data_IF_931888431586
#
_entry.id   IF_931888431586
#
_cell.length_a   1.000
_cell.length_b   1.000
_cell.length_c   1.000
_cell.angle_alpha   90.00
_cell.angle_beta   90.00
_cell.angle_gamma   90.00
#
_symmetry.space_group_name_H-M   'P 1'
#
loop_
_entity.id
_entity.type
_entity.pdbx_description
1 polymer ?
#
# COMPACT_ATOMS: atom_id res chain seq x y z
N UNK A 1 -10.39 -13.72 14.51
CA UNK A 1 -10.36 -12.27 14.20
C UNK A 1 -9.47 -11.94 13.20
N UNK A 2 -9.75 -11.79 11.94
CA UNK A 2 -8.29 -11.12 11.16
C UNK A 2 -8.15 -9.55 11.30
N UNK A 3 -6.66 -9.39 11.51
CA UNK A 3 -6.05 -8.39 12.17
C UNK A 3 -5.10 -8.09 10.99
N UNK A 4 -4.95 -7.38 9.77
CA UNK A 4 -3.54 -6.92 9.13
C UNK A 4 -2.60 -5.77 10.29
N UNK A 5 -3.14 -5.34 11.56
CA UNK A 5 -2.76 -4.93 12.11
C UNK A 5 -0.93 -5.23 13.04
N UNK A 6 -0.93 -6.42 12.54
CA UNK A 6 0.12 -6.75 12.99
C UNK A 6 1.54 -6.21 11.46
N UNK A 7 1.04 -6.08 10.57
CA UNK A 7 2.49 -5.43 9.52
C UNK A 7 2.38 -4.14 9.59
N UNK A 8 4.04 -3.94 9.91
CA UNK A 8 4.20 -2.68 9.89
C UNK A 8 3.33 -1.56 8.74
N UNK A 9 2.97 -1.85 7.15
CA UNK A 9 2.63 -0.83 6.38
C UNK A 9 0.73 -0.56 7.32
N UNK A 10 0.39 -1.65 8.11
CA UNK A 10 -0.86 -0.96 8.51
C UNK A 10 -0.61 -0.09 9.78
N UNK A 11 0.44 -0.21 10.04
CA UNK A 11 0.76 0.90 10.97
C UNK A 11 0.24 2.70 11.00
N UNK A 12 0.47 2.65 9.78
CA UNK A 12 0.57 3.95 9.62
C UNK A 12 -0.80 4.28 8.24
N UNK A 13 -1.50 3.33 7.89
CA UNK A 13 -2.56 3.46 7.05
C UNK A 13 -4.05 4.37 8.05
N UNK A 14 -4.63 4.95 6.99
CA UNK A 14 -5.53 6.31 7.78
C UNK A 14 -6.78 5.00 8.21
N UNK A 15 -7.04 5.79 9.47
CA UNK A 15 -9.13 5.20 9.62
C UNK A 15 -9.22 5.31 8.24
N UNK A 16 -10.24 3.87 8.39
CA UNK A 16 -11.68 3.79 7.24
C UNK A 16 -12.07 5.03 7.70
N UNK A 17 -12.95 5.53 6.52
CA UNK A 17 -13.31 6.81 6.21
C UNK A 17 -12.79 8.09 6.20
N UNK A 18 -11.50 8.30 6.37
CA UNK A 18 -10.62 9.24 6.16
C UNK A 18 -11.23 10.05 4.87
N UNK A 19 -10.59 10.98 4.74
CA UNK A 19 -10.99 12.22 3.58
C UNK A 19 -10.18 11.39 2.67
N UNK A 20 -10.66 11.94 1.40
CA UNK A 20 -9.61 11.86 0.13
C UNK A 20 -7.90 12.59 0.66
N UNK A 21 -8.20 13.43 0.53
CA UNK A 21 -6.71 14.34 0.40
C UNK A 21 -5.59 13.16 1.64
N UNK A 22 -6.23 12.90 2.40
CA UNK A 22 -5.57 12.12 3.70
C UNK A 22 -5.09 10.95 3.25
N UNK A 23 -6.18 10.40 2.72
CA UNK A 23 -5.71 8.75 1.53
C UNK A 23 -4.86 9.30 0.21
N UNK A 24 -4.62 10.03 -0.06
CA UNK A 24 -3.81 10.63 -0.89
C UNK A 24 -2.21 11.07 -0.64
N UNK A 25 -2.34 11.63 0.80
CA UNK A 25 -1.29 11.81 1.58
C UNK A 25 -0.66 10.79 1.79
N UNK A 26 -1.43 9.77 2.49
CA UNK A 26 -0.78 8.45 2.85
C UNK A 26 -0.09 7.38 1.49
N UNK A 27 -0.61 7.00 0.78
CA UNK A 27 -0.57 6.48 -0.86
C UNK A 27 1.34 7.32 -1.18
N UNK A 28 1.28 8.53 -1.44
CA UNK A 28 2.37 9.68 -1.53
C UNK A 28 3.27 9.20 -0.99
N UNK A 29 3.43 9.31 0.87
CA UNK A 29 4.17 8.75 1.98
C UNK A 29 4.39 7.20 1.38
N UNK A 30 3.50 6.66 0.91
CA UNK A 30 4.03 4.79 1.34
C UNK A 30 4.62 5.11 -0.23
N UNK A 31 4.59 5.52 -1.43
CA UNK A 31 5.51 5.37 -2.60
C UNK A 31 6.61 6.16 -2.87
N UNK A 32 6.58 7.27 -1.93
CA UNK A 32 8.09 8.24 -2.16
C UNK A 32 8.81 7.55 -0.77
N UNK A 33 8.47 6.71 0.23
CA UNK A 33 9.02 6.21 1.49
C UNK A 33 9.38 4.86 1.63
N UNK A 34 10.64 4.26 1.63
CA UNK A 34 10.85 2.82 1.55
C UNK A 34 10.94 2.54 -0.36
N UNK A 35 12.21 1.63 -0.26
CA UNK A 35 12.70 1.56 -1.65
C UNK A 35 13.07 2.33 -2.87
N UNK A 36 14.54 2.42 -2.96
CA UNK A 36 15.23 3.77 -3.60
C UNK A 36 14.50 3.54 -5.14
N UNK A 37 14.13 2.37 -5.75
CA UNK A 37 14.22 1.84 -7.13
C UNK A 37 12.70 3.24 -7.96
N UNK A 38 11.49 3.40 -7.25
CA UNK A 38 10.74 3.04 -7.38
C UNK A 38 10.56 5.21 -7.01
N UNK A 39 11.01 5.81 -6.55
CA UNK A 39 11.49 7.29 -6.57
C UNK A 39 12.43 7.49 -7.61
N UNK A 40 12.81 6.60 -8.54
CA UNK A 40 13.34 7.30 -9.44
C UNK A 40 12.39 7.02 -10.44
N UNK A 41 11.81 6.04 -10.72
CA UNK A 41 10.70 5.82 -11.81
C UNK A 41 9.85 7.06 -11.53
N UNK A 42 9.24 7.56 -10.43
CA UNK A 42 8.00 8.48 -10.43
C UNK A 42 8.95 9.72 -10.77
N UNK A 43 10.21 9.83 -10.45
CA UNK A 43 11.37 11.40 -11.33
C UNK A 43 10.54 11.59 -12.71
N UNK A 44 10.60 10.05 -13.43
CA UNK A 44 10.59 10.25 -15.20
C UNK A 44 9.18 10.60 -15.21
N UNK A 45 8.26 10.17 -14.75
CA UNK A 45 6.49 10.36 -14.81
C UNK A 45 6.49 11.71 -14.62
N UNK A 46 5.32 12.51 -15.57
CA UNK A 46 5.32 13.51 -16.15
C UNK A 46 4.24 13.61 -14.62
N UNK A 47 4.03 15.18 -13.98
CA UNK A 47 3.72 15.78 -12.38
C UNK A 47 2.46 15.35 -12.40
N UNK A 48 1.26 15.37 -13.42
CA UNK A 48 -0.11 14.97 -13.30
C UNK A 48 -0.23 13.57 -12.80
N UNK A 49 0.85 12.91 -13.90
CA UNK A 49 0.12 11.60 -13.14
C UNK A 49 1.13 10.70 -12.10
N UNK A 50 1.75 11.25 -11.18
CA UNK A 50 2.43 10.77 -9.92
C UNK A 50 1.40 10.72 -9.43
N UNK A 51 1.02 11.47 -8.17
CA UNK A 51 -0.25 10.42 -7.46
C UNK A 51 -1.12 9.74 -8.19
N UNK A 52 -1.25 8.75 -9.37
CA UNK A 52 -2.14 8.10 -9.42
C UNK A 52 -1.24 6.95 -9.72
N UNK A 53 -0.21 7.19 -9.65
CA UNK A 53 0.87 6.07 -9.73
C UNK A 53 1.11 5.47 -8.51
N UNK A 54 1.23 6.45 -7.39
CA UNK A 54 1.31 6.63 -5.91
C UNK A 54 -0.04 5.59 -5.28
N UNK A 55 -1.21 5.78 -5.98
CA UNK A 55 -2.22 5.01 -5.55
C UNK A 55 -2.17 3.79 -5.96
N UNK A 56 -1.59 2.77 -7.20
CA UNK A 56 -1.46 1.75 -7.69
C UNK A 56 -0.34 1.26 -6.63
N UNK A 57 0.33 2.15 -6.89
CA UNK A 57 1.57 1.63 -6.14
C UNK A 57 1.53 1.03 -4.13
N UNK A 58 0.78 1.79 -3.90
CA UNK A 58 0.50 1.32 -2.51
C UNK A 58 -0.56 0.37 -2.22
N UNK A 59 -1.17 0.25 -3.43
CA UNK A 59 -1.97 -0.88 -3.51
C UNK A 59 -1.56 -2.81 -3.76
N UNK A 60 -0.04 -2.32 -4.39
CA UNK A 60 0.77 -3.45 -4.59
C UNK A 60 1.54 -3.30 -4.02
N UNK A 61 2.05 -2.71 -3.09
CA UNK A 61 2.84 -2.78 -1.95
C UNK A 61 2.45 -3.95 -0.97
N UNK A 62 1.00 -2.98 -0.30
CA UNK A 62 0.35 -3.96 0.43
C UNK A 62 -0.07 -5.23 0.07
N UNK A 63 0.14 -5.75 -1.27
CA UNK A 63 -0.31 -7.29 -1.58
C UNK A 63 1.55 -7.97 -1.26
N UNK A 64 2.19 -6.94 -1.68
CA UNK A 64 3.67 -7.84 -1.20
C UNK A 64 3.90 -7.89 -0.17
N UNK A 65 3.69 -7.08 0.71
CA UNK A 65 3.71 -7.33 2.26
C UNK A 65 3.20 -8.14 2.91
N UNK A 66 1.79 -8.63 2.21
CA UNK A 66 1.03 -9.56 2.70
C UNK A 66 1.50 -10.98 2.18
N UNK A 67 2.34 -11.06 1.03
CA UNK A 67 3.27 -11.81 1.01
C UNK A 67 4.46 -12.40 1.17
N UNK A 68 5.16 -11.25 1.65
CA UNK A 68 6.68 -11.38 1.97
C UNK A 68 6.73 -11.62 3.76
N UNK A 69 5.81 -10.69 4.78
CA UNK A 69 5.75 -10.53 5.66
C UNK A 69 4.73 -11.66 7.13
N UNK A 70 3.78 -12.41 6.04
CA UNK A 70 3.08 -13.12 6.33
C UNK A 70 3.83 -15.05 6.43
N UNK A 71 4.11 -15.30 7.51
CA UNK A 71 4.92 -16.44 7.16
C UNK A 71 4.30 -18.04 6.66
N UNK A 72 2.85 -17.73 7.14
CA UNK A 72 2.06 -18.91 6.80
C UNK A 72 1.33 -18.77 5.69
N UNK A 73 1.50 -19.49 4.30
CA UNK A 73 1.12 -19.30 3.28
C UNK A 73 -0.39 -19.28 2.99
N UNK A 74 -1.07 -20.14 3.97
CA UNK A 74 -2.73 -20.01 3.50
C UNK A 74 -3.35 -19.55 4.18
N UNK A 75 -3.06 -18.54 5.17
CA UNK A 75 -2.95 -17.13 6.13
C UNK A 75 -2.61 -16.00 4.88
N UNK A 76 -1.69 -16.08 4.19
CA UNK A 76 -0.91 -15.05 3.25
C UNK A 76 -2.34 -14.60 2.05
N UNK A 77 -2.43 -15.99 1.57
CA UNK A 77 -3.95 -16.33 0.53
C UNK A 77 -5.11 -15.50 0.92
N UNK A 78 -5.40 -16.15 2.35
CA UNK A 78 -6.60 -14.98 3.02
C UNK A 78 -6.50 -14.04 2.93
N UNK A 79 -5.31 -13.43 3.39
CA UNK A 79 -5.73 -12.10 3.65
C UNK A 79 -5.61 -11.25 2.06
N UNK A 80 -4.80 -11.65 1.71
CA UNK A 80 -4.53 -11.15 -0.22
C UNK A 80 -6.33 -11.05 -1.00
N UNK A 81 -6.87 -12.40 -0.54
CA UNK A 81 -8.44 -12.55 -0.65
C UNK A 81 -9.12 -11.08 -0.42
N UNK A 82 -9.19 -10.88 1.16
CA UNK A 82 -9.57 -9.88 1.79
C UNK A 82 -9.30 -8.76 0.93
N UNK A 83 -7.75 -7.88 1.09
CA UNK A 83 -7.01 -6.88 0.33
C UNK A 83 -7.77 -6.59 -1.22
N UNK A 84 -8.20 -7.91 -1.90
CA UNK A 84 -9.06 -7.82 -3.35
C UNK A 84 -10.11 -7.05 -2.97
N UNK A 85 -11.18 -7.34 -2.13
CA UNK A 85 -12.19 -6.81 -2.07
C UNK A 85 -12.41 -5.44 -1.28
N UNK A 86 -11.17 -4.68 -1.21
CA UNK A 86 -11.56 -3.28 -0.62
C UNK A 86 -10.85 -2.65 -1.51
N UNK A 87 -10.61 -2.79 -2.47
CA UNK A 87 -10.84 -1.81 -4.00
C UNK A 87 -12.54 -1.29 -4.43
#
# INVERSE_FOLDING_TARGET
>A
MLRPSELEIARHAPPAGCTTAAALAYTRRLATGHYENFKVVSWFLPRSLRQHFYNVYAYCRWADDLGDEVPDAARATELLDWWEREL
#
